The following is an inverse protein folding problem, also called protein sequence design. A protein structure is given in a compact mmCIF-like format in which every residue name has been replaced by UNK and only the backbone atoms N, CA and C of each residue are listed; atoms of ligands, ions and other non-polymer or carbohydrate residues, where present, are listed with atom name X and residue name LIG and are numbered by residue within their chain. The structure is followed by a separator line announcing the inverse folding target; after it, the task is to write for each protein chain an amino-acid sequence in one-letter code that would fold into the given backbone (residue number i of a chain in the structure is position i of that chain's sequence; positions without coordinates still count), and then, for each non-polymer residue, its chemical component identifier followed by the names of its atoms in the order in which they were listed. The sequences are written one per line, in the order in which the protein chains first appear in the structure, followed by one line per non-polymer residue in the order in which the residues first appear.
data_IF_008400447020
#
_entry.id   IF_008400447020
#
_cell.length_a   1.000
_cell.length_b   1.000
_cell.length_c   1.000
_cell.angle_alpha   90.00
_cell.angle_beta   90.00
_cell.angle_gamma   90.00
#
_symmetry.space_group_name_H-M   'P 1'
#
loop_
_entity.id
_entity.type
_entity.pdbx_description
1 polymer ?
#
# COMPACT_ATOMS: atom_id res chain seq x y z
N UNK A 1 -62.33 -3.87 25.43
CA UNK A 1 -61.30 -2.46 25.23
C UNK A 1 -60.20 -3.47 24.68
N UNK A 2 -60.30 -2.59 23.44
CA UNK A 2 -59.00 -3.16 22.28
C UNK A 2 -58.05 -1.96 21.56
N UNK A 3 -56.89 -2.05 21.80
CA UNK A 3 -56.50 -1.37 21.96
C UNK A 3 -55.32 -1.09 20.31
N UNK A 4 -55.63 0.14 19.83
CA UNK A 4 -55.43 0.28 17.99
C UNK A 4 -53.43 0.29 17.98
N UNK A 5 -53.04 -0.15 17.07
CA UNK A 5 -52.14 0.03 16.51
C UNK A 5 -51.30 1.59 16.69
N UNK A 6 -50.13 1.35 17.50
CA UNK A 6 -49.88 3.03 17.46
C UNK A 6 -49.05 3.15 16.15
N UNK A 7 -48.72 4.68 16.02
CA UNK A 7 -48.95 6.00 14.42
C UNK A 7 -47.39 5.23 14.24
N UNK A 8 -46.41 4.26 14.13
CA UNK A 8 -45.29 4.12 13.26
C UNK A 8 -44.99 5.21 12.20
N UNK A 9 -44.21 6.38 12.85
CA UNK A 9 -43.98 7.88 12.19
C UNK A 9 -43.39 7.63 10.41
N UNK A 10 -44.21 8.00 9.58
CA UNK A 10 -43.09 7.32 8.10
C UNK A 10 -41.53 8.30 8.22
N UNK A 11 -41.89 9.63 9.16
CA UNK A 11 -40.33 9.96 9.65
C UNK A 11 -39.73 9.08 9.77
N UNK A 12 -39.52 7.95 11.08
CA UNK A 12 -38.73 6.92 11.13
C UNK A 12 -38.18 5.87 10.49
N UNK A 13 -38.84 5.60 9.54
CA UNK A 13 -38.74 4.89 8.61
C UNK A 13 -38.12 5.40 7.43
N UNK A 14 -38.27 6.89 7.52
CA UNK A 14 -36.96 7.69 6.16
C UNK A 14 -35.38 7.84 7.14
N UNK A 15 -35.78 8.40 8.02
CA UNK A 15 -34.40 8.64 9.21
C UNK A 15 -33.61 7.23 8.90
N UNK A 16 -34.52 5.70 9.08
CA UNK A 16 -33.63 5.03 9.44
C UNK A 16 -32.83 3.93 7.96
N UNK A 17 -33.80 4.82 6.91
CA UNK A 17 -33.05 4.32 5.45
C UNK A 17 -32.13 5.27 5.47
N UNK A 18 -32.15 6.68 5.47
CA UNK A 18 -30.87 7.57 5.67
C UNK A 18 -29.81 7.49 5.89
N UNK A 19 -29.84 6.78 7.37
CA UNK A 19 -28.69 6.29 8.13
C UNK A 19 -28.25 5.08 7.57
N UNK A 20 -28.85 4.65 6.88
CA UNK A 20 -28.35 3.14 6.19
C UNK A 20 -27.07 3.32 5.05
N UNK A 21 -28.01 3.98 3.89
CA UNK A 21 -27.38 4.94 2.49
C UNK A 21 -25.89 5.43 3.42
N UNK A 22 -26.36 6.52 4.45
CA UNK A 22 -24.77 7.08 4.90
C UNK A 22 -23.61 5.86 5.20
N UNK A 23 -23.85 4.86 6.11
CA UNK A 23 -23.21 3.84 6.21
C UNK A 23 -22.53 3.14 5.00
N UNK A 24 -23.41 2.70 4.30
CA UNK A 24 -22.87 2.19 2.87
C UNK A 24 -22.01 2.99 2.16
N UNK A 25 -22.00 4.41 2.07
CA UNK A 25 -21.94 5.31 1.46
C UNK A 25 -19.79 5.39 1.88
N UNK A 26 -19.81 5.12 3.19
CA UNK A 26 -18.88 5.29 4.18
C UNK A 26 -17.97 4.27 4.31
N UNK A 27 -18.62 3.01 3.91
CA UNK A 27 -17.50 1.67 3.97
C UNK A 27 -16.93 1.60 2.18
N UNK A 28 -17.26 2.28 1.32
CA UNK A 28 -16.51 2.25 0.05
C UNK A 28 -15.13 2.86 0.22
N UNK A 29 -14.85 3.71 0.74
CA UNK A 29 -14.15 4.66 0.98
C UNK A 29 -12.62 3.84 1.65
N UNK A 30 -13.11 2.77 2.92
CA UNK A 30 -12.13 2.09 3.27
C UNK A 30 -11.42 0.80 2.86
N UNK A 31 -12.05 0.32 1.65
CA UNK A 31 -11.69 -0.88 0.78
C UNK A 31 -10.79 -0.69 -0.21
N UNK A 32 -9.93 1.06 -0.42
CA UNK A 32 -8.92 0.83 -1.21
C UNK A 32 -7.65 0.69 -0.67
N UNK A 33 -7.31 -0.69 -0.15
CA UNK A 33 -5.50 -0.98 0.45
C UNK A 33 -5.27 -1.64 -0.77
N UNK A 34 -5.12 -0.65 -1.28
CA UNK A 34 -3.56 -1.23 -2.70
C UNK A 34 -2.54 -1.74 -1.85
N UNK A 35 -1.48 -2.99 -2.16
CA UNK A 35 -0.81 -3.45 -2.26
C UNK A 35 0.02 -2.47 -1.11
N UNK A 36 0.66 -2.56 0.17
CA UNK A 36 1.63 -1.69 0.59
C UNK A 36 2.77 -0.97 0.03
N UNK A 37 2.82 -1.85 -0.94
CA UNK A 37 4.59 -1.71 -1.82
C UNK A 37 4.37 -2.15 -3.34
N UNK A 38 4.33 -1.88 -4.55
CA UNK A 38 5.07 -2.20 -5.92
C UNK A 38 6.20 -2.46 -6.03
N UNK A 39 6.96 -3.96 -6.19
CA UNK A 39 8.52 -4.47 -6.50
C UNK A 39 8.79 -3.78 -7.93
N UNK A 40 9.76 -2.95 -7.76
CA UNK A 40 10.09 -2.74 -8.89
C UNK A 40 11.52 -3.03 -9.41
N UNK A 41 12.19 -3.53 -10.34
CA UNK A 41 13.28 -3.72 -11.12
C UNK A 41 13.87 -3.02 -12.34
N UNK A 42 15.47 -2.54 -11.59
CA UNK A 42 16.30 -1.87 -12.69
C UNK A 42 17.69 -1.59 -12.35
N UNK A 43 17.76 -1.32 -14.19
CA UNK A 43 19.41 -1.74 -14.36
C UNK A 43 20.44 -0.82 -13.86
N UNK A 44 21.48 -1.53 -13.76
CA UNK A 44 22.86 -0.73 -13.08
C UNK A 44 24.10 -1.41 -13.52
N UNK A 45 25.00 -1.16 -14.63
CA UNK A 45 25.81 -2.37 -14.92
C UNK A 45 25.23 -3.28 -15.33
N UNK A 46 25.89 -4.28 -15.40
CA UNK A 46 25.23 -5.71 -15.36
C UNK A 46 23.87 -5.92 -14.72
N UNK A 47 23.59 -5.52 -13.74
CA UNK A 47 22.77 -6.01 -12.63
C UNK A 47 21.29 -5.13 -13.01
N UNK A 48 21.00 -5.93 -12.27
CA UNK A 48 19.30 -6.02 -12.20
C UNK A 48 18.78 -5.91 -10.45
N UNK A 49 18.74 -4.72 -10.51
CA UNK A 49 18.59 -4.55 -8.73
C UNK A 49 17.12 -4.52 -8.43
N UNK A 50 16.70 -5.21 -7.31
CA UNK A 50 15.21 -5.02 -7.14
C UNK A 50 14.81 -4.00 -6.49
N UNK A 51 13.63 -3.55 -6.47
CA UNK A 51 13.30 -2.16 -5.17
C UNK A 51 12.20 -2.57 -5.07
N UNK A 52 11.76 -2.12 -4.03
CA UNK A 52 10.14 -1.63 -3.60
C UNK A 52 10.13 -0.06 -3.39
N UNK A 53 8.84 0.03 -4.15
CA UNK A 53 8.19 1.35 -4.47
C UNK A 53 6.92 1.56 -3.55
N UNK A 54 7.07 2.66 -2.53
CA UNK A 54 5.78 3.16 -1.79
C UNK A 54 4.85 4.00 -2.37
N UNK A 55 4.12 4.28 -2.57
CA UNK A 55 3.02 5.33 -3.23
C UNK A 55 2.37 5.58 -2.10
N UNK A 56 2.10 7.26 -2.01
CA UNK A 56 0.71 7.53 -1.32
C UNK A 56 -0.65 7.76 -2.30
N UNK A 57 -1.61 7.62 -1.81
CA UNK A 57 -2.74 7.36 -2.84
C UNK A 57 -2.93 9.08 -3.57
N UNK A 58 -3.13 9.19 -4.36
CA UNK A 58 -3.93 10.55 -5.61
C UNK A 58 -2.50 10.44 -6.62
N UNK A 59 -2.57 11.60 -7.31
CA UNK A 59 -1.98 11.60 -8.80
C UNK A 59 -0.90 12.19 -8.39
N UNK A 60 -0.55 12.90 -7.54
CA UNK A 60 0.48 13.98 -7.14
C UNK A 60 0.59 15.22 -7.35
N UNK A 61 1.53 15.96 -7.31
CA UNK A 61 3.06 15.60 -7.35
C UNK A 61 3.19 15.13 -5.73
N UNK A 62 4.18 14.08 -5.63
CA UNK A 62 4.67 13.87 -4.87
C UNK A 62 6.51 14.19 -4.33
N UNK A 63 6.66 14.64 -3.33
CA UNK A 63 8.71 14.65 -3.14
C UNK A 63 8.76 12.82 -3.17
N UNK A 64 10.04 12.68 -3.06
CA UNK A 64 10.97 11.45 -3.57
C UNK A 64 11.56 11.06 -2.51
N UNK A 65 11.75 10.22 -1.80
CA UNK A 65 12.74 9.36 -1.09
C UNK A 65 13.27 8.46 -1.61
N UNK A 66 15.02 8.37 -1.62
CA UNK A 66 15.61 6.85 -1.89
C UNK A 66 15.94 6.59 -0.45
N UNK A 67 15.68 5.39 0.07
CA UNK A 67 16.17 5.16 1.40
C UNK A 67 17.34 3.94 0.74
N UNK A 68 17.97 3.93 1.30
CA UNK A 68 19.38 2.98 1.28
C UNK A 68 19.44 2.45 2.52
N UNK A 69 18.72 1.11 2.08
CA UNK A 69 18.84 0.64 3.75
C UNK A 69 20.43 -0.22 4.11
N UNK A 70 21.31 -0.45 5.28
CA UNK A 70 22.06 -0.56 6.07
C UNK A 70 22.30 -2.49 5.36
N UNK A 71 22.72 -2.62 5.85
CA UNK A 71 23.50 -4.50 6.05
C UNK A 71 22.39 -5.16 6.93
N UNK A 72 21.88 -5.89 6.55
CA UNK A 72 21.35 -7.16 7.51
C UNK A 72 22.21 -8.38 7.47
N UNK A 73 22.21 -8.41 8.99
CA UNK A 73 23.15 -9.51 9.50
C UNK A 73 22.72 -10.96 8.83
N UNK A 74 23.82 -11.24 8.15
CA UNK A 74 23.58 -12.77 7.80
C UNK A 74 22.07 -12.69 6.55
N UNK A 75 21.53 -11.42 6.54
CA UNK A 75 20.31 -11.91 5.66
C UNK A 75 20.22 -10.84 4.36
N UNK A 76 21.51 -10.47 3.94
CA UNK A 76 21.26 -9.97 2.43
C UNK A 76 20.77 -10.66 1.81
N UNK A 77 20.79 -11.77 1.58
CA UNK A 77 20.97 -12.60 0.48
C UNK A 77 19.11 -12.76 0.39
N UNK A 78 18.30 -12.28 1.46
CA UNK A 78 16.87 -12.15 1.23
C UNK A 78 16.28 -11.13 1.12
N UNK A 79 15.94 -10.34 -0.19
CA UNK A 79 15.25 -9.34 -0.52
C UNK A 79 14.06 -9.20 0.26
N UNK A 80 14.06 -8.01 1.05
CA UNK A 80 12.54 -8.36 2.09
C UNK A 80 11.99 -6.98 2.31
N UNK A 81 11.05 -6.29 1.99
CA UNK A 81 10.25 -5.25 1.99
C UNK A 81 10.60 -4.28 3.31
N UNK A 82 11.10 -3.17 3.61
CA UNK A 82 11.46 -2.41 4.87
C UNK A 82 9.99 -1.42 4.88
N UNK A 83 8.87 -2.66 5.28
CA UNK A 83 7.48 -1.94 5.10
C UNK A 83 7.17 -0.69 6.33
N UNK A 84 7.83 -0.61 7.68
CA UNK A 84 7.90 -0.09 8.74
C UNK A 84 8.10 1.80 7.95
N UNK A 85 9.42 1.47 7.39
CA UNK A 85 9.96 2.80 7.12
C UNK A 85 9.05 3.27 5.83
N UNK A 86 9.05 2.73 4.71
CA UNK A 86 8.26 2.76 3.75
C UNK A 86 6.85 3.10 4.02
N UNK A 87 6.09 2.66 5.15
CA UNK A 87 4.60 3.01 5.60
C UNK A 87 4.65 4.39 5.93
N UNK A 88 6.30 4.61 7.12
CA UNK A 88 5.97 5.92 7.48
C UNK A 88 6.07 6.91 6.90
N UNK A 89 6.88 7.09 5.99
CA UNK A 89 7.29 8.00 5.03
C UNK A 89 6.09 8.37 3.81
N UNK A 90 5.64 6.80 3.48
CA UNK A 90 4.38 7.00 2.73
C UNK A 90 3.24 7.95 3.45
N UNK A 91 2.65 7.54 4.64
CA UNK A 91 1.98 8.19 5.53
C UNK A 91 2.21 9.46 5.74
N UNK A 92 3.28 9.87 5.47
CA UNK A 92 3.95 11.46 5.30
C UNK A 92 3.81 12.28 3.95
N UNK A 93 2.91 11.59 3.11
CA UNK A 93 2.91 11.90 2.04
C UNK A 93 4.25 11.96 0.74
N UNK A 94 5.25 11.00 1.05
CA UNK A 94 6.81 11.17 0.16
C UNK A 94 6.37 9.68 -0.89
N UNK A 95 6.61 9.55 -2.00
CA UNK A 95 6.97 8.21 -2.47
C UNK A 95 8.46 7.60 -1.99
N UNK A 96 8.25 6.74 -2.17
CA UNK A 96 9.22 5.98 -1.10
C UNK A 96 10.07 4.85 -2.13
N UNK A 97 11.15 5.02 -2.63
CA UNK A 97 12.36 3.59 -3.31
C UNK A 97 13.00 2.83 -2.20
N UNK A 98 12.91 2.08 -2.25
CA UNK A 98 13.89 1.27 -1.25
C UNK A 98 14.16 -0.14 -2.14
N UNK A 99 15.91 0.26 -2.48
CA UNK A 99 16.18 -0.41 -3.12
C UNK A 99 17.18 -1.60 -2.63
N UNK A 100 16.80 -2.80 -2.99
CA UNK A 100 17.92 -4.18 -1.90
C UNK A 100 19.26 -3.56 -3.21
N UNK A 101 20.57 -4.42 -1.85
CA UNK A 101 21.73 -4.20 -2.69
C UNK A 101 21.93 -5.40 -3.36
N UNK A 102 22.67 -5.70 -4.40
CA UNK A 102 22.81 -6.83 -5.72
C UNK A 102 24.11 -7.18 -4.35
N UNK A 103 24.23 -8.27 -4.58
CA UNK A 103 25.34 -9.08 -3.81
C UNK A 103 26.70 -9.30 -4.47
N UNK A 104 27.61 -8.33 -3.74
CA UNK A 104 29.09 -8.64 -4.36
C UNK A 104 29.83 -10.11 -4.63
N UNK A 105 28.91 -10.70 -4.65
CA UNK A 105 29.71 -12.30 -4.89
C UNK A 105 30.01 -12.20 -6.73
N UNK A 106 30.70 -12.68 -6.67
CA UNK A 106 31.47 -13.19 -8.25
C UNK A 106 30.60 -13.85 -9.29
N UNK A 107 29.60 -14.11 -8.94
CA UNK A 107 28.41 -15.32 -9.63
C UNK A 107 27.87 -14.40 -9.94
N UNK A 108 27.66 -14.44 -11.59
CA UNK A 108 26.42 -13.67 -12.35
C UNK A 108 25.17 -14.07 -11.62
N UNK A 109 24.64 -12.83 -11.88
CA UNK A 109 22.73 -13.08 -11.84
C UNK A 109 22.33 -13.24 -12.58
N UNK A 110 22.26 -14.93 -12.99
CA UNK A 110 21.47 -15.00 -14.56
C UNK A 110 20.23 -14.42 -14.34
N UNK A 111 19.54 -13.53 -15.37
CA UNK A 111 18.67 -12.68 -15.30
C UNK A 111 17.64 -14.43 -15.75
N UNK A 112 16.25 -14.69 -15.37
CA UNK A 112 14.81 -15.60 -15.46
C UNK A 112 15.01 -15.39 -17.10
N UNK A 113 14.70 -15.80 -17.81
CA UNK A 113 14.44 -15.82 -19.23
C UNK A 113 13.17 -14.94 -19.61
N UNK A 114 12.94 -14.11 -20.49
CA UNK A 114 11.40 -13.69 -21.21
C UNK A 114 10.91 -15.22 -21.58
N UNK A 115 9.73 -15.07 -21.34
CA UNK A 115 8.56 -16.02 -21.83
C UNK A 115 8.12 -15.65 -23.56
#
# INVERSE_FOLDING_TARGET
MSAGPLPGSRATRCMMRALALCIGIMASAAYAQGDAYTEVFYPSGSLRIQAYLYRPQGDGPFPVVIYNHGSRDGRERKSVPFEYVGRMLTSAGYVVLVPERPICTGRRATAPSPS
#
